data_IF_431471363741
#
_entry.id   IF_431471363741
#
_cell.length_a   1.000
_cell.length_b   1.000
_cell.length_c   1.000
_cell.angle_alpha   90.00
_cell.angle_beta   90.00
_cell.angle_gamma   90.00
#
_symmetry.space_group_name_H-M   'P 1'
#
loop_
_entity.id
_entity.type
_entity.pdbx_description
1 polymer ?
#
# COMPACT_ATOMS: atom_id res chain seq x y z
N UNK A 1 30.69 87.28 72.02
CA UNK A 1 29.62 87.36 70.74
C UNK A 1 29.48 86.04 69.68
N UNK A 2 28.94 85.32 69.85
CA UNK A 2 28.86 83.71 69.48
C UNK A 2 28.93 83.74 67.85
N UNK A 3 29.86 83.75 67.00
CA UNK A 3 29.46 82.83 65.49
C UNK A 3 29.68 81.57 65.71
N UNK A 4 28.68 80.69 65.45
CA UNK A 4 28.87 79.09 65.15
C UNK A 4 28.83 79.02 63.85
N UNK A 5 29.65 79.08 63.25
CA UNK A 5 30.21 78.63 61.92
C UNK A 5 29.89 76.75 62.10
N UNK A 6 28.27 76.84 61.57
CA UNK A 6 27.97 75.32 61.08
C UNK A 6 28.76 74.55 60.31
N UNK A 7 29.32 73.58 60.12
CA UNK A 7 29.26 72.06 59.00
C UNK A 7 30.87 72.62 58.85
N UNK A 8 31.88 71.05 59.21
CA UNK A 8 32.57 70.29 58.63
C UNK A 8 32.34 69.10 58.28
N UNK A 9 32.33 68.42 57.09
CA UNK A 9 32.76 66.82 56.93
C UNK A 9 31.50 66.05 56.80
N UNK A 10 30.92 65.40 55.48
CA UNK A 10 30.43 64.47 55.28
C UNK A 10 30.83 64.09 54.14
N UNK A 11 32.03 63.89 53.62
CA UNK A 11 32.70 62.98 52.48
C UNK A 11 32.37 61.62 51.99
N UNK A 12 32.32 61.06 53.41
CA UNK A 12 31.82 59.48 53.86
C UNK A 12 30.39 59.01 53.20
N UNK A 13 29.52 59.81 53.99
CA UNK A 13 28.45 59.85 53.32
C UNK A 13 27.71 59.45 52.11
N UNK A 14 28.24 60.39 51.13
CA UNK A 14 27.96 60.29 49.96
C UNK A 14 28.63 59.16 49.28
N UNK A 15 29.62 58.89 49.42
CA UNK A 15 30.71 57.65 48.64
C UNK A 15 29.53 56.51 49.06
N UNK A 16 29.24 55.78 50.19
CA UNK A 16 28.56 54.70 50.84
C UNK A 16 27.22 55.24 49.79
N UNK A 17 26.84 56.14 49.54
CA UNK A 17 25.63 55.75 48.70
C UNK A 17 25.39 55.65 47.45
N UNK A 18 26.47 56.64 47.44
CA UNK A 18 26.92 56.46 45.15
C UNK A 18 27.31 54.98 45.52
N UNK A 19 27.74 54.06 46.35
CA UNK A 19 28.20 52.37 46.10
C UNK A 19 27.08 51.59 46.06
N UNK A 20 26.12 52.27 47.18
CA UNK A 20 24.72 51.29 47.28
C UNK A 20 23.96 51.73 45.98
N UNK A 21 24.01 52.84 45.45
CA UNK A 21 23.48 52.81 44.09
C UNK A 21 23.58 52.08 42.61
N UNK A 22 25.09 51.94 42.98
CA UNK A 22 25.91 51.17 41.61
C UNK A 22 25.82 49.79 42.08
N UNK A 23 25.42 49.43 43.31
CA UNK A 23 25.05 47.55 43.91
C UNK A 23 23.69 47.58 43.36
N UNK A 24 22.51 48.64 43.60
CA UNK A 24 21.46 47.61 43.19
C UNK A 24 21.53 48.51 41.26
N UNK A 25 22.09 49.11 40.98
CA UNK A 25 22.25 49.17 39.07
C UNK A 25 23.14 48.12 38.61
N UNK A 26 23.71 46.87 39.70
CA UNK A 26 24.34 46.12 39.19
C UNK A 26 23.44 45.01 39.21
N UNK A 27 22.73 44.96 40.86
CA UNK A 27 21.57 43.67 40.89
C UNK A 27 20.24 44.03 39.75
N UNK A 28 20.02 45.29 39.49
CA UNK A 28 18.99 45.37 38.51
C UNK A 28 19.53 44.61 36.49
N UNK A 29 20.75 44.99 36.97
CA UNK A 29 21.24 44.44 35.70
C UNK A 29 20.85 43.03 35.24
N UNK A 30 21.56 42.26 36.72
CA UNK A 30 21.85 40.70 37.21
C UNK A 30 20.59 40.27 36.46
N UNK A 31 19.49 40.82 37.06
CA UNK A 31 17.93 40.33 37.17
C UNK A 31 16.97 40.42 35.93
N UNK A 32 17.50 41.55 35.09
CA UNK A 32 17.19 41.78 33.49
C UNK A 32 17.97 40.27 32.83
N UNK A 33 19.01 40.22 33.06
CA UNK A 33 19.79 39.53 32.29
C UNK A 33 19.56 38.01 32.75
N UNK A 34 19.42 37.58 34.09
CA UNK A 34 18.58 36.34 34.32
C UNK A 34 17.11 36.17 33.69
N UNK A 35 16.52 37.43 33.62
CA UNK A 35 14.75 36.99 33.08
C UNK A 35 15.12 37.09 31.82
N UNK A 36 15.58 37.70 30.88
CA UNK A 36 15.72 37.04 29.31
C UNK A 36 16.67 35.58 29.16
N UNK A 37 16.99 35.56 29.87
CA UNK A 37 17.92 33.80 29.59
C UNK A 37 17.19 33.12 30.15
N UNK A 38 16.28 33.28 30.98
CA UNK A 38 15.12 32.10 31.18
C UNK A 38 13.80 32.48 29.94
N UNK A 39 13.36 33.28 29.86
CA UNK A 39 12.60 33.64 29.02
C UNK A 39 13.21 33.02 27.31
N UNK A 40 14.31 33.00 26.81
CA UNK A 40 14.91 31.81 26.05
C UNK A 40 15.08 30.70 26.04
N UNK A 41 15.19 30.35 27.44
CA UNK A 41 15.13 28.97 27.47
C UNK A 41 14.40 28.25 27.39
N UNK A 42 12.88 29.15 28.18
CA UNK A 42 11.70 28.63 27.63
C UNK A 42 11.01 28.35 26.63
N UNK A 43 11.34 29.42 25.65
CA UNK A 43 10.87 29.53 24.35
C UNK A 43 11.76 28.24 23.63
N UNK A 44 13.37 28.09 23.81
CA UNK A 44 14.00 26.96 22.94
C UNK A 44 13.36 25.50 23.32
N UNK A 45 13.07 25.70 24.84
CA UNK A 45 11.78 24.39 25.28
C UNK A 45 10.76 24.29 25.10
N UNK A 46 9.81 25.13 24.59
CA UNK A 46 8.42 25.19 23.91
C UNK A 46 8.91 24.80 22.59
N UNK A 47 9.59 25.25 21.92
CA UNK A 47 10.30 24.98 20.43
C UNK A 47 10.67 23.42 20.08
N UNK A 48 11.07 23.01 21.09
CA UNK A 48 11.93 20.89 21.01
C UNK A 48 10.48 20.40 21.54
N UNK A 49 9.42 21.26 22.05
CA UNK A 49 8.57 20.61 23.00
C UNK A 49 7.70 20.00 21.69
N UNK A 50 7.49 21.51 20.44
CA UNK A 50 6.36 21.31 19.80
C UNK A 50 7.35 20.13 18.36
N UNK A 51 8.30 20.30 18.09
CA UNK A 51 9.37 19.43 16.90
C UNK A 51 8.67 18.06 17.33
N UNK A 52 9.29 17.71 19.24
CA UNK A 52 9.06 16.36 19.17
C UNK A 52 7.87 15.65 19.15
N UNK A 53 6.66 16.48 19.23
CA UNK A 53 5.55 16.15 18.98
C UNK A 53 4.99 15.87 17.80
N UNK A 54 5.64 16.91 16.87
CA UNK A 54 5.79 16.13 15.49
C UNK A 54 6.14 15.27 14.79
N UNK A 55 7.29 15.05 15.30
CA UNK A 55 8.10 13.65 15.14
C UNK A 55 7.01 12.64 15.63
N UNK A 56 6.93 12.57 17.29
CA UNK A 56 5.89 11.63 17.62
C UNK A 56 4.23 10.94 16.74
N UNK A 57 3.89 12.17 16.04
CA UNK A 57 2.92 12.18 15.26
C UNK A 57 3.71 11.72 13.86
N UNK A 58 4.91 11.69 13.35
CA UNK A 58 4.94 11.37 12.10
C UNK A 58 5.78 9.97 11.77
N UNK A 59 6.28 9.47 13.69
CA UNK A 59 6.71 8.38 13.78
C UNK A 59 5.66 6.97 14.43
N UNK A 60 4.38 7.47 14.45
CA UNK A 60 3.35 6.99 14.52
C UNK A 60 3.01 5.58 14.00
N UNK A 61 3.18 5.66 12.90
CA UNK A 61 3.05 4.60 11.82
C UNK A 61 4.11 3.59 12.25
N UNK A 62 5.34 3.56 12.81
CA UNK A 62 6.88 3.23 12.56
C UNK A 62 6.87 2.35 13.86
N UNK A 63 7.34 1.05 13.73
CA UNK A 63 7.58 0.60 15.27
C UNK A 63 9.23 1.42 15.68
N UNK A 64 10.29 1.91 14.90
CA UNK A 64 11.40 1.88 15.56
C UNK A 64 11.83 3.06 14.62
N UNK A 65 12.20 3.89 14.75
CA UNK A 65 12.87 4.84 14.14
C UNK A 65 14.54 5.31 14.20
N UNK A 66 15.44 5.29 13.60
CA UNK A 66 16.41 5.52 14.18
C UNK A 66 17.55 6.73 13.07
N UNK A 67 18.50 7.57 13.86
CA UNK A 67 19.11 8.26 12.84
C UNK A 67 20.79 7.96 13.12
N UNK A 68 20.70 7.26 12.12
CA UNK A 68 22.18 6.85 11.73
C UNK A 68 23.27 7.55 10.62
N UNK A 69 24.40 7.61 11.27
CA UNK A 69 25.56 8.07 10.32
C UNK A 69 26.16 6.82 9.76
N UNK A 70 26.47 6.44 8.81
CA UNK A 70 26.38 5.55 8.02
C UNK A 70 28.07 5.16 7.89
N UNK A 71 28.88 6.33 7.86
CA UNK A 71 30.07 6.55 7.67
C UNK A 71 30.78 5.57 9.11
N UNK A 72 30.28 6.28 10.73
CA UNK A 72 30.61 5.44 11.83
C UNK A 72 29.96 4.65 12.55
N UNK A 73 28.71 4.03 11.94
CA UNK A 73 27.63 3.48 12.74
C UNK A 73 27.14 3.56 13.95
N UNK A 74 27.48 5.06 14.27
CA UNK A 74 26.88 5.75 15.27
C UNK A 74 25.35 5.81 14.99
N UNK A 75 24.28 5.71 16.38
CA UNK A 75 23.32 5.87 16.00
C UNK A 75 22.33 6.44 16.82
N UNK A 76 21.33 7.65 16.71
CA UNK A 76 20.15 8.03 17.64
C UNK A 76 19.11 7.00 17.51
N UNK A 77 18.40 7.06 18.58
CA UNK A 77 17.07 6.44 18.75
C UNK A 77 16.06 7.44 18.78
N UNK A 78 15.45 7.93 17.82
CA UNK A 78 14.07 8.75 17.90
C UNK A 78 13.07 8.46 18.35
N UNK A 79 12.56 7.20 17.86
CA UNK A 79 11.64 6.54 18.15
C UNK A 79 11.35 5.03 18.83
N UNK A 80 10.74 4.29 19.42
CA UNK A 80 10.47 2.92 20.09
C UNK A 80 9.24 2.84 20.06
N UNK A 81 8.37 1.99 19.86
CA UNK A 81 7.10 1.76 20.22
C UNK A 81 7.10 0.35 20.88
N UNK A 82 6.06 1.02 22.11
CA UNK A 82 6.00 -0.41 23.27
C UNK A 82 5.39 -1.84 22.26
N UNK A 83 5.80 -2.80 22.85
CA UNK A 83 5.81 -4.33 22.57
C UNK A 83 6.16 -4.71 21.09
N UNK A 84 7.27 -4.11 20.78
CA UNK A 84 8.28 -4.08 19.69
C UNK A 84 9.44 -4.83 19.92
N UNK A 85 9.77 -5.90 19.12
CA UNK A 85 10.58 -6.84 19.78
C UNK A 85 12.02 -6.32 20.17
N UNK A 86 12.66 -4.79 19.58
CA UNK A 86 13.81 -4.24 19.69
C UNK A 86 13.59 -2.89 21.20
N UNK A 87 12.38 -3.11 21.45
CA UNK A 87 11.98 -2.93 23.09
C UNK A 87 12.64 -3.96 23.87
N UNK A 88 12.85 -5.04 23.97
CA UNK A 88 13.59 -5.87 24.60
C UNK A 88 15.08 -6.15 24.55
N UNK A 89 15.50 -5.19 23.69
CA UNK A 89 17.09 -5.72 23.75
C UNK A 89 17.86 -5.05 24.41
N UNK A 90 17.07 -3.52 24.98
CA UNK A 90 17.56 -2.71 26.01
C UNK A 90 19.16 -1.96 25.15
N UNK A 91 18.84 -1.26 23.85
CA UNK A 91 19.72 -0.92 23.22
C UNK A 91 19.83 -0.16 23.89
N UNK A 92 21.51 0.62 24.16
CA UNK A 92 22.04 2.11 24.22
C UNK A 92 22.49 2.84 23.59
N UNK A 93 22.21 4.42 23.86
CA UNK A 93 22.73 5.37 23.10
C UNK A 93 24.55 5.42 23.19
N UNK A 94 25.05 5.33 21.98
CA UNK A 94 26.57 4.73 21.47
C UNK A 94 26.27 3.49 20.85
N UNK A 95 25.88 2.30 20.80
CA UNK A 95 26.17 1.44 20.27
C UNK A 95 26.01 1.54 18.74
N UNK A 96 26.88 0.73 18.41
CA UNK A 96 26.85 0.40 17.27
C UNK A 96 25.55 0.00 15.85
N UNK A 97 25.36 0.30 15.03
CA UNK A 97 24.00 0.09 14.54
C UNK A 97 24.11 -1.18 13.56
N UNK A 98 24.98 -1.78 13.11
CA UNK A 98 25.40 -2.86 12.17
C UNK A 98 24.95 -3.88 13.71
N UNK A 99 26.36 -3.68 14.54
CA UNK A 99 26.24 -4.56 15.85
C UNK A 99 24.85 -5.06 16.52
N UNK A 100 23.76 -3.99 16.74
CA UNK A 100 22.58 -3.83 17.31
C UNK A 100 21.69 -4.98 16.03
N UNK A 101 21.47 -4.60 14.84
CA UNK A 101 20.97 -4.65 13.89
C UNK A 101 21.40 -6.42 13.69
N UNK A 102 22.89 -7.14 13.94
CA UNK A 102 23.26 -8.15 13.86
C UNK A 102 22.48 -8.99 15.09
N UNK A 103 22.12 -8.21 16.20
CA UNK A 103 21.64 -9.14 17.31
C UNK A 103 19.97 -9.03 17.13
N UNK A 104 19.89 -8.14 17.01
CA UNK A 104 18.49 -8.40 16.26
C UNK A 104 17.66 -9.31 15.49
N UNK A 105 18.99 -9.39 14.25
CA UNK A 105 18.36 -10.74 13.43
C UNK A 105 18.70 -12.22 13.65
N UNK A 106 19.70 -11.98 14.47
CA UNK A 106 19.58 -13.52 15.36
C UNK A 106 19.01 -13.53 16.33
N UNK A 107 18.28 -12.98 17.23
CA UNK A 107 17.36 -12.99 17.86
C UNK A 107 16.08 -13.72 17.56
N UNK A 108 15.01 -12.95 16.56
CA UNK A 108 14.02 -12.46 16.14
C UNK A 108 13.81 -12.99 14.09
N UNK A 109 14.32 -13.00 13.97
CA UNK A 109 14.89 -13.64 12.08
C UNK A 109 15.12 -15.04 12.30
N UNK A 110 14.20 -15.88 11.19
CA UNK A 110 14.40 -17.08 10.68
C UNK A 110 16.04 -16.87 10.05
N UNK A 111 16.44 -18.61 10.03
CA UNK A 111 17.87 -17.97 9.84
C UNK A 111 18.28 -18.43 8.35
N UNK A 112 17.45 -18.70 7.87
CA UNK A 112 17.15 -18.43 6.36
C UNK A 112 16.92 -17.26 6.23
N UNK A 113 16.56 -16.12 6.72
CA UNK A 113 16.53 -14.90 6.10
C UNK A 113 17.69 -13.64 6.61
N UNK A 114 18.00 -14.42 7.78
CA UNK A 114 19.20 -13.38 8.21
C UNK A 114 20.29 -13.03 7.69
N UNK A 115 21.08 -13.57 6.74
CA UNK A 115 22.17 -12.99 6.23
C UNK A 115 21.40 -12.26 5.50
N UNK A 116 20.46 -12.42 4.36
CA UNK A 116 20.11 -11.61 3.56
C UNK A 116 19.89 -10.02 4.00
N UNK A 117 19.36 -9.88 5.25
CA UNK A 117 18.67 -9.19 5.75
C UNK A 117 19.82 -8.22 6.27
N UNK A 118 21.18 -8.69 7.09
CA UNK A 118 22.24 -8.12 7.68
C UNK A 118 22.53 -7.55 6.77
N UNK A 119 22.76 -8.14 5.28
CA UNK A 119 23.73 -7.53 3.95
C UNK A 119 22.74 -6.24 3.57
N UNK A 120 21.63 -6.41 3.28
CA UNK A 120 20.38 -5.22 3.64
C UNK A 120 20.82 -3.90 3.93
N UNK A 121 20.90 -4.30 5.56
CA UNK A 121 20.48 -2.98 6.83
C UNK A 121 22.02 -2.69 7.01
N UNK A 122 22.86 -3.30 6.24
CA UNK A 122 24.49 -2.87 7.05
C UNK A 122 24.36 -1.40 6.46
N UNK A 123 25.44 -0.50 7.30
CA UNK A 123 25.47 0.80 7.18
C UNK A 123 26.53 1.00 5.70
N UNK A 124 27.20 0.08 4.94
CA UNK A 124 28.18 0.07 3.62
C UNK A 124 26.82 -0.22 2.84
N UNK A 125 25.74 -1.18 2.56
CA UNK A 125 25.10 -1.38 1.54
C UNK A 125 23.83 -0.12 1.88
N UNK A 126 23.10 0.44 2.94
CA UNK A 126 22.38 1.35 3.00
C UNK A 126 23.22 2.96 2.44
N UNK A 127 24.44 2.93 2.18
CA UNK A 127 25.55 3.74 2.21
C UNK A 127 25.65 4.23 0.21
N UNK A 128 25.56 2.95 0.24
CA UNK A 128 25.94 2.57 -1.59
C UNK A 128 24.97 2.94 -1.89
N UNK A 129 23.46 2.54 -1.56
CA UNK A 129 22.00 2.69 -2.12
C UNK A 129 21.75 4.14 -1.70
N UNK A 130 22.38 4.69 -0.73
CA UNK A 130 21.24 6.08 -1.07
C UNK A 130 22.49 7.29 -1.12
N UNK A 131 23.38 6.37 -1.84
CA UNK A 131 24.49 7.96 -2.60
C UNK A 131 23.99 7.67 -4.35
N UNK A 132 22.97 6.92 -4.44
CA UNK A 132 22.10 6.80 -5.60
C UNK A 132 20.75 7.43 -5.58
N UNK A 133 20.13 6.99 -4.35
CA UNK A 133 18.58 7.23 -4.08
C UNK A 133 18.16 8.16 -3.09
N UNK A 134 17.22 8.54 -2.79
CA UNK A 134 16.53 9.25 -2.06
C UNK A 134 16.28 8.47 -1.04
N UNK A 135 15.48 7.13 -1.21
CA UNK A 135 15.10 6.40 -0.38
C UNK A 135 15.15 4.63 -0.78
N UNK A 136 15.13 4.00 0.08
CA UNK A 136 14.90 2.39 -0.20
C UNK A 136 14.58 1.32 0.99
N UNK A 137 13.54 0.51 0.63
CA UNK A 137 12.84 -0.52 1.42
C UNK A 137 12.90 -1.61 1.51
N UNK A 138 12.88 -2.66 2.40
CA UNK A 138 13.00 -4.14 2.08
C UNK A 138 12.10 -4.54 3.39
N UNK A 139 11.79 -5.55 2.74
CA UNK A 139 10.78 -6.60 3.54
C UNK A 139 11.36 -7.56 4.16
N UNK A 140 10.79 -8.19 5.47
CA UNK A 140 11.54 -9.33 5.65
C UNK A 140 10.41 -9.67 7.25
N UNK A 141 10.55 -11.17 7.44
CA UNK A 141 9.59 -11.93 8.59
C UNK A 141 10.24 -12.01 9.54
N UNK A 142 9.58 -11.38 10.86
CA UNK A 142 10.11 -11.76 11.87
C UNK A 142 9.34 -12.57 12.80
N UNK A 143 10.02 -13.69 13.92
CA UNK A 143 9.11 -14.05 14.94
C UNK A 143 8.20 -12.78 15.06
N UNK A 144 7.02 -13.76 15.91
CA UNK A 144 5.90 -13.06 16.27
C UNK A 144 6.40 -12.06 17.51
N UNK A 145 6.22 -10.60 17.02
CA UNK A 145 6.41 -9.65 18.00
C UNK A 145 5.12 -9.38 19.59
N UNK A 146 5.33 -9.19 20.97
CA UNK A 146 4.27 -9.70 22.04
C UNK A 146 2.78 -9.02 20.73
N UNK A 147 2.54 -7.80 19.75
CA UNK A 147 1.23 -7.67 19.51
C UNK A 147 0.65 -8.72 18.22
N UNK A 148 1.84 -9.59 18.22
CA UNK A 148 1.85 -10.76 17.06
C UNK A 148 1.52 -9.93 15.61
N UNK A 149 3.07 -9.08 15.24
CA UNK A 149 2.97 -8.41 13.71
C UNK A 149 4.43 -9.14 13.59
N UNK A 150 4.51 -9.93 12.38
CA UNK A 150 5.24 -11.33 11.81
C UNK A 150 6.17 -10.17 10.60
N UNK A 151 5.02 -9.49 9.92
CA UNK A 151 5.56 -8.78 8.75
C UNK A 151 5.83 -7.41 8.92
N UNK A 152 7.39 -7.55 8.40
CA UNK A 152 7.98 -6.06 8.48
C UNK A 152 8.85 -5.29 7.49
N UNK A 153 7.99 -3.84 7.35
CA UNK A 153 9.24 -3.07 6.21
C UNK A 153 10.18 -2.34 6.73
N UNK A 154 11.23 -2.60 6.25
CA UNK A 154 12.34 -1.45 7.09
C UNK A 154 12.96 -0.47 5.24
N UNK A 155 12.59 0.87 5.95
CA UNK A 155 12.59 1.84 5.16
C UNK A 155 13.82 2.69 5.58
N UNK A 156 14.56 2.99 4.65
CA UNK A 156 16.26 4.05 4.95
C UNK A 156 15.77 5.26 3.87
N UNK A 157 16.04 6.33 4.55
CA UNK A 157 15.67 7.68 3.89
C UNK A 157 17.26 8.45 4.08
N UNK A 158 17.92 9.27 3.26
CA UNK A 158 19.26 9.98 3.02
C UNK A 158 18.32 11.02 3.88
N UNK A 159 19.01 11.59 4.76
CA UNK A 159 19.11 12.85 4.97
C UNK A 159 19.88 14.51 4.80
N UNK A 160 21.90 13.31 4.82
CA UNK A 160 22.69 14.48 4.57
C UNK A 160 23.85 13.67 4.33
N UNK A 161 24.30 14.59 3.62
CA UNK A 161 25.71 14.03 3.39
C UNK A 161 26.76 15.05 2.53
N UNK A 162 27.79 15.09 3.57
CA UNK A 162 29.45 16.10 2.96
C UNK A 162 30.29 14.83 2.95
N UNK A 163 31.39 15.83 2.97
CA UNK A 163 32.55 14.84 2.67
C UNK A 163 33.04 14.02 3.95
N UNK A 164 32.50 14.46 4.94
CA UNK A 164 32.76 13.67 6.49
C UNK A 164 31.55 12.22 7.16
N UNK A 165 30.24 13.12 6.43
CA UNK A 165 29.21 12.14 7.52
C UNK A 165 28.49 12.04 6.58
N UNK A 166 27.50 11.32 6.90
CA UNK A 166 26.45 10.33 6.07
C UNK A 166 25.16 10.36 6.57
N UNK A 167 24.49 11.15 6.54
CA UNK A 167 23.23 10.45 7.44
C UNK A 167 21.94 10.40 7.06
N UNK A 168 21.36 9.20 7.22
CA UNK A 168 20.26 8.68 7.17
C UNK A 168 18.91 8.39 8.10
N UNK A 169 18.01 8.65 8.11
CA UNK A 169 16.82 8.18 8.82
C UNK A 169 16.31 6.19 8.40
N UNK A 170 16.44 5.72 9.23
CA UNK A 170 16.20 4.14 9.04
C UNK A 170 14.79 3.99 10.27
N UNK A 171 13.47 3.70 9.47
CA UNK A 171 12.34 3.46 10.20
C UNK A 171 12.29 2.37 9.79
N UNK A 172 11.42 1.18 10.73
CA UNK A 172 10.80 -0.03 10.90
C UNK A 172 9.08 0.60 11.15
N UNK A 173 8.39 -0.61 9.90
CA UNK A 173 7.08 -0.92 10.39
C UNK A 173 6.41 -1.89 10.24
N UNK A 174 5.58 -2.38 10.56
CA UNK A 174 4.89 -3.74 10.71
C UNK A 174 3.90 -3.19 9.21
N UNK A 175 3.85 -4.62 8.43
CA UNK A 175 2.77 -4.50 7.05
C UNK A 175 2.09 -5.64 7.09
N UNK A 176 1.58 -6.25 8.48
CA UNK A 176 0.18 -7.39 8.45
C UNK A 176 -0.64 -7.09 7.96
N UNK A 177 -1.16 -6.06 7.99
CA UNK A 177 -2.20 -5.28 7.82
C UNK A 177 -2.48 -5.25 5.78
N UNK A 178 -1.35 -5.13 5.52
CA UNK A 178 -1.07 -4.99 4.23
C UNK A 178 -1.31 -6.35 3.30
N UNK A 179 -0.50 -7.20 4.31
CA UNK A 179 0.11 -8.55 3.59
C UNK A 179 -1.33 -9.91 3.77
N UNK A 180 -2.62 -8.91 5.09
CA UNK A 180 -3.96 -9.47 5.36
C UNK A 180 -4.57 -9.30 3.71
N UNK A 181 -4.60 -8.11 3.46
CA UNK A 181 -5.68 -7.50 2.41
C UNK A 181 -5.06 -8.03 1.30
N UNK A 182 -3.61 -8.26 0.77
CA UNK A 182 -2.86 -8.97 -0.27
C UNK A 182 -3.36 -10.11 -0.59
N UNK A 183 -3.34 -11.15 0.21
CA UNK A 183 -3.44 -12.81 0.28
C UNK A 183 -4.91 -12.70 0.16
N UNK A 184 -5.65 -12.42 0.86
CA UNK A 184 -7.44 -11.90 0.86
C UNK A 184 -7.78 -11.82 -0.68
N UNK A 185 -7.29 -10.21 -1.44
CA UNK A 185 -7.28 -10.23 -2.75
C UNK A 185 -6.63 -11.38 -3.46
N UNK A 186 -5.32 -12.12 -3.33
CA UNK A 186 -4.85 -12.76 -4.15
C UNK A 186 -5.44 -14.28 -4.30
N UNK A 187 -6.16 -14.62 -3.19
CA UNK A 187 -7.11 -15.73 -2.90
C UNK A 187 -8.83 -15.44 -3.96
N UNK A 188 -9.01 -14.32 -3.91
CA UNK A 188 -10.30 -13.92 -4.68
C UNK A 188 -10.18 -14.29 -5.71
N UNK A 189 -8.70 -13.89 -6.41
CA UNK A 189 -8.80 -13.49 -7.71
C UNK A 189 -8.14 -15.04 -8.28
N UNK A 190 -7.65 -15.83 -7.29
CA UNK A 190 -7.66 -17.35 -7.92
C UNK A 190 -8.78 -17.87 -7.88
N UNK A 191 -10.23 -17.94 -6.61
CA UNK A 191 -11.12 -18.21 -6.73
C UNK A 191 -11.86 -18.06 -8.03
N UNK A 192 -11.74 -16.74 -8.14
CA UNK A 192 -12.49 -16.34 -9.48
C UNK A 192 -11.78 -16.79 -11.02
N UNK A 193 -10.67 -17.21 -10.84
CA UNK A 193 -10.00 -17.67 -12.32
C UNK A 193 -10.59 -18.81 -12.35
N UNK A 194 -10.40 -19.93 -11.20
CA UNK A 194 -10.77 -20.94 -11.15
C UNK A 194 -12.17 -21.50 -11.43
N UNK A 195 -12.94 -20.62 -11.16
CA UNK A 195 -14.42 -20.90 -11.20
C UNK A 195 -14.42 -20.04 -12.59
N UNK A 196 -14.25 -19.58 -13.32
CA UNK A 196 -14.26 -19.10 -14.80
C UNK A 196 -13.76 -20.28 -15.88
N UNK A 197 -12.55 -20.73 -15.17
CA UNK A 197 -11.97 -21.73 -16.20
C UNK A 197 -12.79 -23.11 -15.72
N UNK A 198 -13.49 -23.25 -14.88
CA UNK A 198 -14.18 -24.52 -14.85
C UNK A 198 -15.54 -24.10 -15.80
N UNK A 199 -16.21 -23.18 -15.85
CA UNK A 199 -17.39 -22.30 -16.52
C UNK A 199 -16.93 -22.73 -17.78
N UNK A 200 -15.39 -22.34 -18.54
CA UNK A 200 -15.27 -22.46 -19.81
C UNK A 200 -14.61 -24.19 -20.36
N UNK A 201 -14.11 -25.00 -19.07
CA UNK A 201 -14.18 -26.47 -19.21
C UNK A 201 -15.65 -26.74 -19.61
N UNK A 202 -16.40 -26.50 -19.13
CA UNK A 202 -18.20 -26.92 -19.07
C UNK A 202 -18.39 -26.49 -20.47
N UNK A 203 -18.63 -25.64 -20.57
CA UNK A 203 -18.80 -25.05 -21.76
C UNK A 203 -18.37 -25.63 -23.09
N UNK A 204 -17.12 -25.89 -22.80
CA UNK A 204 -15.97 -26.35 -23.82
C UNK A 204 -16.28 -27.88 -24.19
N UNK A 205 -16.65 -28.49 -23.27
CA UNK A 205 -17.16 -29.51 -23.46
C UNK A 205 -18.85 -30.02 -24.16
N UNK A 206 -19.72 -28.94 -23.93
CA UNK A 206 -20.92 -29.29 -24.07
C UNK A 206 -21.15 -28.59 -25.42
N UNK A 207 -19.93 -27.66 -25.97
CA UNK A 207 -19.74 -27.05 -27.38
C UNK A 207 -19.55 -28.41 -28.47
N UNK A 208 -18.44 -29.44 -27.61
CA UNK A 208 -18.30 -30.79 -28.71
C UNK A 208 -19.62 -31.47 -29.14
N UNK A 209 -21.09 -31.27 -28.31
CA UNK A 209 -22.05 -31.80 -28.77
C UNK A 209 -22.78 -31.04 -29.82
N UNK A 210 -22.24 -29.93 -30.02
CA UNK A 210 -23.30 -29.31 -31.23
C UNK A 210 -22.94 -28.58 -32.33
N UNK A 211 -23.45 -28.03 -33.46
CA UNK A 211 -22.37 -28.12 -34.36
C UNK A 211 -21.60 -26.27 -34.95
N UNK A 212 -22.62 -25.89 -33.81
CA UNK A 212 -22.28 -23.91 -33.71
C UNK A 212 -23.23 -23.93 -32.62
N UNK A 213 -22.62 -22.74 -31.50
CA UNK A 213 -23.54 -22.33 -30.53
C UNK A 213 -22.94 -20.86 -30.71
N UNK A 214 -24.08 -19.80 -30.27
CA UNK A 214 -23.97 -18.58 -30.54
C UNK A 214 -24.33 -17.76 -29.09
N UNK A 215 -23.62 -17.16 -28.58
CA UNK A 215 -24.17 -16.03 -27.17
C UNK A 215 -25.35 -14.87 -28.28
N UNK A 216 -26.63 -14.50 -27.46
CA UNK A 216 -27.43 -13.12 -28.50
C UNK A 216 -27.82 -13.04 -27.18
N UNK A 217 -27.07 -11.22 -27.21
CA UNK A 217 -27.93 -10.07 -26.76
C UNK A 217 -29.05 -9.64 -27.61
N UNK A 218 -30.36 -10.02 -27.46
CA UNK A 218 -32.22 -9.76 -27.75
C UNK A 218 -32.10 -8.33 -28.01
N UNK A 219 -31.80 -7.73 -26.98
CA UNK A 219 -31.94 -6.58 -27.04
C UNK A 219 -31.25 -5.53 -27.89
N UNK A 220 -30.13 -5.70 -28.13
CA UNK A 220 -29.12 -5.12 -28.76
C UNK A 220 -29.09 -5.71 -30.10
N UNK A 221 -29.77 -7.02 -30.83
CA UNK A 221 -30.01 -7.59 -31.90
C UNK A 221 -28.27 -7.74 -32.24
N UNK A 222 -27.45 -8.11 -31.42
CA UNK A 222 -26.18 -8.54 -31.52
C UNK A 222 -25.67 -10.31 -31.24
N UNK A 223 -25.02 -10.95 -32.10
CA UNK A 223 -24.81 -12.13 -31.93
C UNK A 223 -22.91 -12.02 -31.29
N UNK A 224 -22.47 -13.42 -31.04
CA UNK A 224 -21.37 -14.26 -30.52
C UNK A 224 -20.90 -15.21 -30.69
N UNK A 225 -20.40 -15.64 -31.81
CA UNK A 225 -19.93 -17.19 -32.01
C UNK A 225 -19.06 -17.64 -30.95
N UNK A 226 -19.25 -18.50 -30.34
CA UNK A 226 -18.77 -19.45 -29.02
C UNK A 226 -17.87 -20.71 -29.53
N UNK A 227 -18.11 -21.13 -30.68
CA UNK A 227 -17.44 -22.05 -30.98
C UNK A 227 -17.62 -22.84 -32.82
N UNK A 228 -15.91 -22.92 -33.12
CA UNK A 228 -16.00 -24.32 -34.28
C UNK A 228 -14.97 -24.57 -34.28
N UNK A 229 -14.46 -25.84 -33.40
CA UNK A 229 -13.75 -27.17 -33.16
C UNK A 229 -12.10 -26.69 -33.19
N UNK A 230 -11.82 -25.92 -31.90
CA UNK A 230 -10.22 -25.85 -31.70
C UNK A 230 -10.11 -25.44 -30.11
N UNK A 231 -9.56 -26.49 -29.69
CA UNK A 231 -8.97 -26.55 -27.90
C UNK A 231 -8.74 -25.08 -27.59
N UNK A 232 -9.11 -24.69 -27.46
CA UNK A 232 -9.43 -22.70 -26.73
C UNK A 232 -10.48 -22.15 -27.44
N UNK A 233 -11.71 -22.14 -26.50
CA UNK A 233 -12.83 -21.34 -26.59
C UNK A 233 -12.53 -19.90 -26.54
N UNK A 234 -12.03 -19.43 -27.59
CA UNK A 234 -12.02 -17.93 -27.66
C UNK A 234 -13.64 -17.72 -28.47
N UNK A 235 -14.35 -16.50 -28.22
CA UNK A 235 -15.35 -15.81 -29.20
C UNK A 235 -14.35 -16.03 -30.22
N UNK A 236 -15.30 -16.34 -31.27
CA UNK A 236 -14.63 -16.89 -32.69
C UNK A 236 -13.95 -15.26 -33.65
N UNK A 237 -14.23 -14.37 -32.76
CA UNK A 237 -14.66 -12.98 -33.37
C UNK A 237 -15.40 -12.73 -34.45
N UNK A 238 -16.63 -13.58 -34.60
CA UNK A 238 -17.49 -13.73 -35.55
C UNK A 238 -18.88 -13.30 -34.50
N UNK A 239 -19.00 -12.08 -34.76
CA UNK A 239 -20.04 -10.92 -33.98
C UNK A 239 -20.66 -10.17 -35.45
N UNK A 240 -22.16 -9.87 -34.75
CA UNK A 240 -23.00 -9.24 -35.94
C UNK A 240 -24.24 -8.57 -35.47
N UNK A 241 -25.07 -8.64 -36.41
CA UNK A 241 -26.66 -8.35 -36.24
C UNK A 241 -26.75 -10.27 -35.67
N UNK A 242 -27.63 -10.24 -34.90
CA UNK A 242 -28.14 -11.90 -34.51
C UNK A 242 -29.05 -11.91 -35.49
N UNK A 243 -30.15 -11.15 -35.93
CA UNK A 243 -31.10 -11.35 -36.70
C UNK A 243 -30.99 -11.74 -38.61
N UNK A 244 -29.70 -10.85 -38.67
CA UNK A 244 -28.99 -11.03 -40.38
C UNK A 244 -28.44 -12.48 -40.30
N UNK A 245 -27.76 -12.71 -39.15
CA UNK A 245 -26.92 -13.90 -39.34
C UNK A 245 -27.95 -14.97 -39.24
N UNK A 246 -28.81 -15.06 -38.63
CA UNK A 246 -29.80 -16.15 -38.08
C UNK A 246 -30.76 -16.23 -39.65
N UNK A 247 -31.56 -15.33 -40.19
CA UNK A 247 -32.12 -15.71 -41.63
C UNK A 247 -31.05 -15.73 -42.38
N UNK A 248 -29.97 -15.54 -42.68
CA UNK A 248 -29.13 -15.69 -43.58
C UNK A 248 -28.42 -17.63 -43.38
N UNK A 249 -28.46 -17.97 -42.42
CA UNK A 249 -28.19 -19.71 -41.91
C UNK A 249 -29.39 -19.91 -42.20
N UNK A 250 -30.40 -19.42 -42.23
CA UNK A 250 -31.71 -20.00 -42.73
C UNK A 250 -31.86 -20.17 -44.60
N UNK A 251 -31.30 -19.10 -45.51
CA UNK A 251 -31.53 -19.29 -46.36
C UNK A 251 -30.08 -20.07 -47.03
N UNK A 252 -29.46 -19.92 -46.59
CA UNK A 252 -28.27 -21.09 -46.85
C UNK A 252 -28.10 -22.11 -47.23
N UNK A 253 -28.58 -22.60 -45.11
CA UNK A 253 -28.85 -23.88 -45.11
C UNK A 253 -29.82 -24.96 -44.98
N UNK A 254 -30.98 -24.26 -44.48
CA UNK A 254 -32.33 -25.08 -44.73
C UNK A 254 -32.90 -25.49 -45.81
N UNK A 255 -33.28 -26.43 -45.74
CA UNK A 255 -34.22 -27.23 -47.38
C UNK A 255 -35.34 -26.41 -47.25
N UNK A 256 -35.57 -26.28 -48.56
CA UNK A 256 -37.01 -25.04 -49.00
C UNK A 256 -37.99 -25.31 -48.56
N UNK A 257 -38.21 -26.90 -48.07
CA UNK A 257 -39.95 -26.96 -47.37
C UNK A 257 -39.65 -26.68 -46.19
N UNK A 258 -39.04 -26.54 -45.53
CA UNK A 258 -38.72 -26.20 -44.23
C UNK A 258 -38.90 -24.57 -43.80
N UNK A 259 -38.06 -23.80 -44.69
CA UNK A 259 -37.88 -22.38 -44.59
C UNK A 259 -39.30 -21.76 -43.93
N UNK A 260 -40.17 -22.53 -44.55
CA UNK A 260 -41.74 -21.38 -43.67
C UNK A 260 -41.38 -21.36 -42.29
N UNK A 261 -41.28 -23.01 -41.87
CA UNK A 261 -41.28 -22.64 -40.48
C UNK A 261 -39.96 -22.43 -39.97
N UNK A 262 -39.39 -22.60 -40.50
CA UNK A 262 -38.27 -21.89 -39.76
C UNK A 262 -37.97 -20.50 -39.70
N UNK A 263 -38.14 -19.71 -40.75
CA UNK A 263 -37.92 -18.06 -40.31
C UNK A 263 -38.83 -17.48 -39.32
N UNK A 264 -40.34 -17.82 -38.61
CA UNK A 264 -40.38 -17.19 -37.60
C UNK A 264 -40.21 -17.92 -36.47
N UNK A 265 -39.49 -19.37 -36.14
CA UNK A 265 -38.50 -19.68 -34.94
C UNK A 265 -37.54 -18.74 -34.40
N UNK A 266 -36.76 -18.17 -36.00
CA UNK A 266 -35.57 -17.40 -35.81
C UNK A 266 -35.66 -15.79 -35.73
N UNK A 267 -36.91 -15.74 -35.20
CA UNK A 267 -37.17 -14.08 -35.19
C UNK A 267 -37.12 -14.02 -33.76
N UNK A 268 -36.45 -13.31 -33.60
CA UNK A 268 -34.73 -12.46 -32.54
C UNK A 268 -36.01 -11.70 -31.26
N UNK A 269 -36.68 -10.80 -32.24
CA UNK A 269 -37.90 -9.67 -31.54
C UNK A 269 -39.12 -10.40 -30.53
N UNK A 270 -39.04 -11.48 -30.94
CA UNK A 270 -40.13 -12.58 -30.45
C UNK A 270 -39.51 -13.90 -29.45
N UNK A 271 -38.52 -13.39 -29.32
CA UNK A 271 -37.73 -15.08 -28.45
C UNK A 271 -38.14 -14.39 -26.73
N UNK A 272 -37.88 -13.16 -26.31
CA UNK A 272 -38.17 -12.86 -25.58
C UNK A 272 -39.56 -12.99 -24.89
N UNK A 273 -40.44 -13.29 -25.54
CA UNK A 273 -41.52 -13.41 -24.72
C UNK A 273 -41.78 -14.92 -25.24
N UNK A 274 -41.34 -15.84 -26.34
CA UNK A 274 -41.38 -16.98 -26.22
C UNK A 274 -40.85 -18.04 -25.02
N UNK A 275 -39.56 -17.78 -24.42
CA UNK A 275 -38.41 -18.09 -23.31
C UNK A 275 -39.45 -17.49 -22.27
N UNK A 276 -40.56 -16.66 -22.15
CA UNK A 276 -40.91 -15.54 -20.77
C UNK A 276 -41.02 -16.88 -19.75
N UNK A 277 -41.46 -18.34 -20.06
CA UNK A 277 -42.00 -19.30 -18.88
C UNK A 277 -41.75 -20.09 -19.20
N UNK A 278 -40.51 -20.79 -20.23
CA UNK A 278 -39.92 -21.64 -20.67
C UNK A 278 -38.48 -21.85 -20.61
N UNK A 279 -37.69 -22.24 -20.43
CA UNK A 279 -36.21 -22.64 -19.87
C UNK A 279 -35.30 -22.71 -21.42
N UNK A 280 -36.20 -23.42 -21.94
CA UNK A 280 -35.84 -23.84 -23.83
C UNK A 280 -36.38 -24.04 -25.00
N UNK A 281 -36.80 -23.11 -25.77
CA UNK A 281 -37.19 -23.85 -27.67
C UNK A 281 -36.60 -24.67 -28.10
N UNK A 282 -37.51 -25.69 -28.79
CA UNK A 282 -36.63 -26.24 -30.15
C UNK A 282 -37.45 -26.20 -31.38
N UNK A 283 -37.17 -26.85 -32.34
CA UNK A 283 -37.53 -27.42 -33.33
C UNK A 283 -36.35 -28.03 -34.44
N UNK A 284 -36.94 -28.82 -35.11
CA UNK A 284 -35.80 -30.11 -35.75
C UNK A 284 -36.45 -29.75 -37.23
N UNK A 285 -35.62 -30.00 -38.22
CA UNK A 285 -35.35 -29.25 -39.68
C UNK A 285 -34.61 -30.13 -40.09
N UNK A 286 -34.75 -30.31 -41.68
CA UNK A 286 -34.07 -30.74 -42.73
C UNK A 286 -32.59 -29.78 -43.37
N UNK A 287 -31.48 -30.27 -43.45
CA UNK A 287 -30.32 -28.81 -44.23
C UNK A 287 -30.57 -29.23 -45.41
N UNK A 288 -29.89 -28.92 -46.70
CA UNK A 288 -29.64 -28.59 -48.06
C UNK A 288 -29.07 -30.12 -48.31
N UNK A 289 -28.30 -30.90 -47.92
CA UNK A 289 -27.68 -31.73 -47.50
C UNK A 289 -28.35 -33.02 -47.14
N UNK A 290 -29.41 -33.24 -46.96
CA UNK A 290 -30.60 -33.94 -46.22
C UNK A 290 -30.54 -34.54 -44.87
N UNK A 291 -29.81 -33.85 -44.16
CA UNK A 291 -29.19 -34.15 -42.76
C UNK A 291 -30.28 -33.26 -42.10
N UNK A 292 -30.88 -34.46 -41.22
CA UNK A 292 -31.17 -33.85 -39.93
C UNK A 292 -30.68 -33.20 -38.87
N UNK A 293 -31.29 -31.95 -38.15
CA UNK A 293 -30.86 -30.85 -37.32
C UNK A 293 -31.94 -30.40 -36.33
N UNK A 294 -31.33 -30.30 -35.30
CA UNK A 294 -32.40 -29.50 -34.09
C UNK A 294 -31.58 -28.47 -34.00
N UNK A 295 -32.46 -27.27 -33.93
CA UNK A 295 -32.03 -25.81 -33.25
C UNK A 295 -32.71 -25.72 -31.70
N UNK A 296 -32.13 -25.12 -31.34
CA UNK A 296 -32.36 -24.68 -29.54
C UNK A 296 -32.21 -23.14 -29.38
N UNK A 297 -33.00 -22.52 -28.57
CA UNK A 297 -32.90 -21.60 -27.88
C UNK A 297 -33.06 -22.10 -26.53
N UNK A 298 -32.13 -21.24 -25.70
CA UNK A 298 -31.82 -21.26 -24.23
C UNK A 298 -31.91 -19.78 -23.79
N UNK A 299 -32.42 -19.45 -22.39
CA UNK A 299 -32.39 -18.44 -21.88
C UNK A 299 -31.32 -18.66 -20.00
N UNK A 300 -30.82 -17.34 -20.32
CA UNK A 300 -29.92 -17.70 -19.23
C UNK A 300 -30.60 -17.42 -18.06
N UNK A 301 -31.07 -17.76 -17.07
CA UNK A 301 -32.03 -17.83 -15.97
C UNK A 301 -31.00 -16.69 -14.96
N UNK A 302 -31.64 -16.22 -14.28
CA UNK A 302 -30.95 -14.87 -13.73
C UNK A 302 -30.85 -15.11 -11.88
#
# INVERSE_FOLDING_TARGET
>A
MTEINLFPKQPQSVTVLVFITVLIVLLLILTVMVHMRNRKLKSTLEEQMAERRLLDKICADFTAVYYVELNTGSFEILHINDGTNVKKMNLKQGDNFNSSADQYAVQYLYEKERQEFKDWISTGHLKEQLSRKERITYHYRSKPNPNQHEFFEAQAAKIYEDEKHFFALVGFRHIDDIMEKETTIQNQLKQALDEARLSNEIISAIAKSYCSIYRIDVQKDFFEEISNDSEIHKLTGNRGSASEKLYQLCDTMVASEYRSLIRPFLDVSTLSARLKTEEYISTEYRMCDGSWHRMLFTVKTG
#
